data_IF_417517524505
#
_entry.id   IF_417517524505
#
_cell.length_a   1.000
_cell.length_b   1.000
_cell.length_c   1.000
_cell.angle_alpha   90.00
_cell.angle_beta   90.00
_cell.angle_gamma   90.00
#
_symmetry.space_group_name_H-M   'P 1'
#
loop_
_entity.id
_entity.type
_entity.pdbx_description
1 polymer ?
#
# COMPACT_ATOMS: atom_id res chain seq x y z
N UNK A 1 -5.23 -4.02 34.09
CA UNK A 1 -5.69 -5.59 33.40
C UNK A 1 -7.40 -5.85 33.65
N UNK A 2 -8.04 -4.38 33.07
CA UNK A 2 -9.22 -4.03 32.87
C UNK A 2 -9.96 -4.39 31.54
N UNK A 3 -9.27 -3.92 30.90
CA UNK A 3 -9.22 -3.58 29.22
C UNK A 3 -9.73 -5.14 28.44
N UNK A 4 -8.97 -6.29 29.20
CA UNK A 4 -9.46 -7.72 28.44
C UNK A 4 -10.53 -8.17 28.81
N UNK A 5 -11.60 -7.37 29.51
CA UNK A 5 -13.19 -7.62 29.69
C UNK A 5 -14.00 -7.20 28.72
N UNK A 6 -13.82 -6.08 27.94
CA UNK A 6 -14.47 -5.78 26.75
C UNK A 6 -15.42 -6.76 26.09
N UNK A 7 -16.09 -6.82 26.32
CA UNK A 7 -17.04 -7.49 25.36
C UNK A 7 -16.77 -7.58 23.66
N UNK A 8 -16.09 -8.70 23.15
CA UNK A 8 -15.68 -8.42 21.68
C UNK A 8 -17.37 -7.74 21.10
N UNK A 9 -17.48 -6.98 20.54
CA UNK A 9 -18.75 -6.51 19.87
C UNK A 9 -18.18 -7.00 18.35
N UNK A 10 -17.76 -8.34 17.89
CA UNK A 10 -17.35 -8.72 16.81
C UNK A 10 -19.09 -8.05 15.79
N UNK A 11 -18.92 -6.92 15.37
CA UNK A 11 -19.16 -6.24 13.82
C UNK A 11 -18.72 -6.54 13.33
N UNK A 12 -18.96 -7.40 12.01
CA UNK A 12 -18.80 -6.65 10.60
C UNK A 12 -18.98 -5.35 10.15
N UNK A 13 -18.08 -4.67 9.95
CA UNK A 13 -18.38 -3.58 8.83
C UNK A 13 -17.49 -3.83 7.06
N UNK A 14 -18.95 -3.30 6.45
CA UNK A 14 -18.19 -3.20 5.02
C UNK A 14 -17.18 -2.14 4.91
N UNK A 15 -16.66 -1.78 3.90
CA UNK A 15 -15.73 -0.68 3.51
C UNK A 15 -16.09 0.84 3.91
N UNK A 16 -17.47 0.90 3.35
CA UNK A 16 -18.07 2.40 3.37
C UNK A 16 -18.58 2.11 4.83
N UNK A 17 -18.57 1.18 5.19
CA UNK A 17 -19.83 1.42 7.30
C UNK A 17 -18.33 1.50 8.16
N UNK A 18 -17.20 0.99 7.48
CA UNK A 18 -15.96 1.53 8.47
C UNK A 18 -15.75 3.13 8.49
N UNK A 19 -15.81 3.92 6.98
CA UNK A 19 -15.10 5.23 6.34
C UNK A 19 -16.55 5.58 7.24
N UNK A 20 -17.97 5.59 7.61
CA UNK A 20 -18.90 5.92 7.91
C UNK A 20 -18.45 6.42 9.35
N UNK A 21 -18.25 5.19 10.08
CA UNK A 21 -18.13 4.78 11.07
C UNK A 21 -16.91 5.60 11.44
N UNK A 22 -15.88 6.15 11.68
CA UNK A 22 -14.85 6.52 11.32
C UNK A 22 -15.13 7.98 11.47
N UNK A 23 -16.45 8.57 10.51
CA UNK A 23 -16.03 10.00 10.29
C UNK A 23 -17.41 9.93 11.15
N UNK A 24 -18.08 9.15 11.88
CA UNK A 24 -19.31 9.61 13.08
C UNK A 24 -18.10 9.78 14.07
N UNK A 25 -17.22 9.41 14.21
CA UNK A 25 -16.23 9.20 15.36
C UNK A 25 -15.24 10.74 15.29
N UNK A 26 -16.07 11.44 14.58
CA UNK A 26 -14.25 12.55 14.17
C UNK A 26 -13.18 11.90 13.92
N UNK A 27 -13.06 10.71 13.66
CA UNK A 27 -11.69 10.19 13.14
C UNK A 27 -11.34 10.34 11.72
N UNK A 28 -10.42 9.99 11.18
CA UNK A 28 -10.43 10.01 9.31
C UNK A 28 -9.27 8.92 9.55
N UNK A 29 -9.58 8.20 8.28
CA UNK A 29 -8.76 7.29 7.75
C UNK A 29 -7.80 7.16 6.93
N UNK A 30 -6.50 6.86 7.61
CA UNK A 30 -5.47 6.88 7.17
C UNK A 30 -4.89 6.24 6.27
N UNK A 31 -4.34 4.99 6.34
CA UNK A 31 -4.21 3.72 5.55
C UNK A 31 -4.96 2.29 6.19
N UNK A 32 -4.90 1.35 5.14
CA UNK A 32 -4.96 -0.06 5.59
C UNK A 32 -3.46 -0.32 6.05
N UNK A 33 -3.54 -1.13 7.06
CA UNK A 33 -1.74 -1.94 7.83
C UNK A 33 -1.72 -2.17 6.71
N UNK A 34 -2.13 -3.37 5.60
CA UNK A 34 -1.89 -3.85 5.01
C UNK A 34 -2.77 -3.47 3.46
N UNK A 35 -2.06 -2.50 3.18
CA UNK A 35 -2.78 -2.02 1.85
C UNK A 35 -3.16 -1.83 0.50
N UNK A 36 -2.15 -3.23 -0.27
CA UNK A 36 -1.79 -3.80 -1.12
C UNK A 36 -3.38 -5.09 -1.36
N UNK A 37 -4.32 -5.51 -0.59
CA UNK A 37 -5.21 -6.26 -0.52
C UNK A 37 -6.32 -5.63 -0.89
N UNK A 38 -6.56 -4.43 -0.95
CA UNK A 38 -7.40 -3.07 -1.31
C UNK A 38 -7.10 -2.47 -2.15
N UNK A 39 -6.11 -2.53 -3.08
CA UNK A 39 -6.05 -1.61 -3.78
C UNK A 39 -6.17 -2.68 -5.56
N UNK A 40 -6.91 -1.80 -6.13
CA UNK A 40 -7.15 -2.52 -7.70
C UNK A 40 -6.12 -2.89 -8.14
N UNK A 41 -5.11 -2.52 -8.85
CA UNK A 41 -3.62 -3.05 -9.20
C UNK A 41 -2.96 -3.67 -8.49
N UNK A 42 -3.16 -3.84 -7.15
CA UNK A 42 -2.51 -5.26 -6.75
C UNK A 42 -3.40 -6.49 -6.03
N UNK A 43 -4.31 -6.75 -7.32
CA UNK A 43 -5.44 -8.02 -7.46
C UNK A 43 -5.57 -8.29 -8.62
N UNK A 44 -6.48 -9.36 -8.94
CA UNK A 44 -6.23 -9.91 -10.34
C UNK A 44 -7.03 -9.04 -11.48
N UNK A 45 -8.25 -7.88 -10.46
CA UNK A 45 -8.77 -6.89 -11.32
C UNK A 45 -8.08 -5.79 -12.52
N UNK A 46 -6.28 -5.68 -11.93
CA UNK A 46 -5.18 -5.10 -12.63
C UNK A 46 -5.36 -5.40 -13.86
N UNK A 47 -5.28 -7.01 -14.10
CA UNK A 47 -5.22 -7.42 -15.58
C UNK A 47 -7.00 -7.60 -16.22
N UNK A 48 -7.66 -6.57 -16.00
CA UNK A 48 -8.84 -6.59 -16.27
C UNK A 48 -9.29 -5.11 -17.46
N UNK A 49 -9.98 -5.09 -18.34
CA UNK A 49 -10.46 -4.07 -18.69
C UNK A 49 -10.79 -2.76 -17.76
N UNK A 50 -11.41 -3.37 -16.60
CA UNK A 50 -12.08 -2.95 -15.73
C UNK A 50 -11.49 -1.83 -14.66
N UNK A 51 -10.02 -2.02 -14.91
CA UNK A 51 -8.98 -1.31 -14.10
C UNK A 51 -8.88 0.29 -14.20
N UNK A 52 -9.38 0.50 -15.51
CA UNK A 52 -8.97 1.59 -15.43
C UNK A 52 -10.44 2.69 -15.25
N UNK A 53 -11.35 1.94 -15.41
CA UNK A 53 -12.69 2.47 -14.71
C UNK A 53 -12.62 2.64 -13.07
N UNK A 54 -12.26 1.74 -12.70
CA UNK A 54 -11.49 1.92 -11.02
C UNK A 54 -11.24 2.62 -10.73
N UNK A 55 -10.17 3.11 -11.39
CA UNK A 55 -9.18 3.57 -11.27
C UNK A 55 -9.59 5.29 -11.14
N UNK A 56 -10.34 5.39 -12.10
CA UNK A 56 -11.43 6.96 -12.06
C UNK A 56 -12.37 7.44 -10.75
N UNK A 57 -12.51 6.19 -9.58
CA UNK A 57 -13.48 6.45 -8.88
C UNK A 57 -12.33 6.64 -7.40
N UNK A 58 -13.23 7.71 -6.39
CA UNK A 58 -12.64 7.89 -5.14
C UNK A 58 -11.72 7.31 -4.54
N UNK A 59 -11.07 7.14 -3.83
CA UNK A 59 -10.05 5.93 -2.92
C UNK A 59 -10.10 4.93 -2.67
N UNK A 60 -11.83 5.28 -1.53
CA UNK A 60 -12.31 4.70 -0.59
C UNK A 60 -13.71 3.98 -1.86
N UNK A 61 -13.75 4.32 -2.73
CA UNK A 61 -14.69 3.59 -3.48
C UNK A 61 -14.43 2.24 -4.69
N UNK A 62 -12.95 2.66 -4.50
CA UNK A 62 -12.20 1.86 -4.90
C UNK A 62 -11.87 0.42 -4.18
N UNK A 63 -11.55 0.54 -2.86
CA UNK A 63 -11.22 -0.14 -1.35
C UNK A 63 -12.59 -0.98 -1.70
N UNK A 64 -13.70 -0.48 -1.05
CA UNK A 64 -15.15 -1.10 -1.53
C UNK A 64 -15.28 -2.06 -2.51
N UNK A 65 -15.27 -1.50 -3.89
CA UNK A 65 -15.16 -2.38 -4.93
C UNK A 65 -13.96 -3.54 -4.74
N UNK A 66 -12.94 -3.21 -4.50
CA UNK A 66 -11.90 -4.75 -4.36
C UNK A 66 -12.21 -5.58 -2.99
N UNK A 67 -12.73 -5.15 -2.13
CA UNK A 67 -13.61 -5.58 -0.98
C UNK A 67 -14.44 -6.87 -1.59
N UNK A 68 -15.41 -6.23 -2.30
CA UNK A 68 -16.60 -6.80 -2.60
C UNK A 68 -16.16 -7.89 -3.68
N UNK A 69 -14.92 -7.67 -4.38
CA UNK A 69 -14.56 -8.32 -5.76
C UNK A 69 -14.15 -9.48 -4.84
N UNK A 70 -13.17 -9.50 -4.06
CA UNK A 70 -12.32 -10.37 -3.51
C UNK A 70 -13.47 -11.24 -2.56
N UNK A 71 -14.38 -10.94 -1.81
CA UNK A 71 -15.66 -11.39 -1.20
C UNK A 71 -15.01 -12.39 0.36
N UNK A 72 -13.30 -12.37 0.48
CA UNK A 72 -13.28 -12.81 1.83
C UNK A 72 -11.72 -11.95 2.47
N UNK A 73 -12.15 -11.03 2.87
CA UNK A 73 -12.34 -10.05 3.55
C UNK A 73 -12.92 -9.85 4.75
N UNK A 74 -12.41 -10.93 5.56
CA UNK A 74 -13.05 -11.38 6.93
C UNK A 74 -13.08 -10.05 8.40
N UNK A 75 -11.58 -9.29 8.35
CA UNK A 75 -11.36 -8.12 8.81
C UNK A 75 -10.38 -7.48 8.31
N UNK A 76 -10.86 -5.86 8.73
CA UNK A 76 -10.10 -5.10 8.43
C UNK A 76 -8.96 -4.45 9.41
N UNK A 77 -8.12 -4.34 8.96
CA UNK A 77 -6.75 -3.34 9.84
C UNK A 77 -6.31 -2.16 9.21
N UNK A 78 -5.92 -1.64 10.39
CA UNK A 78 -6.03 -0.17 9.59
C UNK A 78 -5.59 1.23 10.26
N UNK A 79 -4.93 2.13 9.94
CA UNK A 79 -4.32 3.41 10.91
C UNK A 79 -5.82 4.27 10.97
N UNK A 80 -5.69 4.99 11.69
CA UNK A 80 -6.74 6.23 12.30
C UNK A 80 -6.19 7.02 12.52
N UNK A 81 -6.77 8.36 12.70
CA UNK A 81 -6.07 9.56 13.54
C UNK A 81 -7.26 10.47 13.70
N UNK A 82 -7.02 11.42 14.72
CA UNK A 82 -8.07 12.80 14.87
C UNK A 82 -8.10 13.28 13.57
N UNK A 83 -9.19 13.83 13.47
CA UNK A 83 -9.02 14.75 12.10
C UNK A 83 -8.77 15.88 11.68
N UNK A 84 -7.86 16.86 12.68
CA UNK A 84 -6.87 17.24 12.42
C UNK A 84 -5.62 17.43 12.09
N UNK A 85 -4.93 16.37 12.17
CA UNK A 85 -3.40 15.65 11.31
C UNK A 85 -3.44 14.87 10.55
N UNK A 86 -3.75 14.19 9.62
CA UNK A 86 -3.09 13.19 9.09
C UNK A 86 -2.07 12.73 8.96
N UNK A 87 -1.14 11.88 9.82
CA UNK A 87 0.27 11.49 9.91
C UNK A 87 0.88 10.42 8.92
N UNK A 88 -0.12 9.70 8.45
CA UNK A 88 0.61 8.55 7.48
C UNK A 88 -0.02 8.84 5.86
N UNK A 89 -0.76 9.37 5.72
CA UNK A 89 -1.37 9.93 4.07
C UNK A 89 -0.02 10.42 3.50
N UNK A 90 0.58 10.23 2.56
CA UNK A 90 1.68 10.33 1.04
C UNK A 90 0.63 10.96 0.50
N UNK A 91 1.35 12.61 0.09
CA UNK A 91 0.24 13.46 -1.28
C UNK A 91 1.78 13.21 -2.25
N UNK A 92 1.48 12.14 -3.08
CA UNK A 92 1.90 12.06 -4.44
C UNK A 92 1.56 13.40 -5.57
N UNK A 93 0.06 14.12 -5.43
CA UNK A 93 0.72 15.49 -6.34
C UNK A 93 1.51 16.46 -5.42
N UNK A 94 2.05 16.68 -4.71
CA UNK A 94 2.87 17.61 -4.68
C UNK A 94 4.86 17.33 -4.21
N UNK A 95 5.26 18.17 -4.19
CA UNK A 95 7.09 17.98 -4.15
C UNK A 95 7.52 17.01 -2.78
N UNK A 96 6.27 16.91 -1.64
CA UNK A 96 6.45 16.37 -0.73
C UNK A 96 6.91 14.69 -0.41
N UNK A 97 7.19 14.24 -1.54
CA UNK A 97 7.41 12.75 -1.28
C UNK A 97 8.96 12.87 -1.46
N UNK A 98 9.40 14.05 -2.33
CA UNK A 98 11.31 13.95 -2.39
C UNK A 98 11.86 13.87 -1.29
N UNK A 99 10.98 13.86 0.02
CA UNK A 99 11.97 14.16 1.23
C UNK A 99 11.82 13.02 2.10
N UNK A 100 11.06 12.00 1.65
CA UNK A 100 10.78 10.70 1.71
C UNK A 100 12.10 9.74 1.77
N UNK A 101 12.45 8.93 2.72
CA UNK A 101 13.31 7.82 2.80
C UNK A 101 12.70 6.85 2.77
N UNK A 102 12.60 5.73 1.65
CA UNK A 102 12.30 4.63 1.59
C UNK A 102 12.92 3.80 2.65
N UNK A 103 12.18 3.02 3.60
CA UNK A 103 12.21 1.61 4.30
C UNK A 103 11.99 0.34 3.75
N UNK A 104 12.45 -0.75 4.19
CA UNK A 104 11.71 -2.16 3.73
C UNK A 104 11.10 -2.86 4.49
N UNK A 105 10.33 -3.44 4.09
CA UNK A 105 9.14 -3.40 5.26
C UNK A 105 9.40 -4.90 5.84
N UNK A 106 8.99 -5.09 7.20
CA UNK A 106 9.40 -6.51 7.64
C UNK A 106 8.24 -7.93 6.87
N UNK A 107 9.27 -8.64 6.56
CA UNK A 107 8.33 -10.23 5.93
C UNK A 107 8.53 -9.76 4.16
N UNK A 108 8.91 -8.55 3.70
CA UNK A 108 9.69 -8.88 2.73
C UNK A 108 10.45 -9.21 1.93
N UNK A 109 10.41 -10.40 1.42
CA UNK A 109 11.12 -11.50 0.70
C UNK A 109 11.74 -10.82 -0.73
N UNK A 110 12.71 -11.31 -1.32
CA UNK A 110 13.18 -11.30 -2.72
C UNK A 110 13.36 -12.42 -3.44
N UNK A 111 12.58 -13.22 -4.31
CA UNK A 111 13.09 -14.28 -5.09
C UNK A 111 13.77 -14.25 -6.83
N UNK A 112 14.70 -14.92 -6.60
CA UNK A 112 15.68 -14.56 -7.84
C UNK A 112 15.05 -15.98 -8.68
N UNK A 113 14.74 -16.80 -8.17
CA UNK A 113 13.99 -18.16 -8.84
C UNK A 113 12.94 -17.75 -9.57
N UNK A 114 13.07 -19.03 -10.71
CA UNK A 114 11.54 -19.30 -11.17
C UNK A 114 10.90 -18.03 -11.76
N UNK A 115 11.56 -17.16 -12.17
CA UNK A 115 11.31 -15.83 -12.52
C UNK A 115 10.45 -15.61 -13.87
N UNK A 116 9.59 -14.60 -14.30
CA UNK A 116 9.09 -14.83 -15.63
C UNK A 116 10.09 -13.88 -16.58
N UNK A 117 10.11 -14.27 -17.91
CA UNK A 117 11.32 -13.50 -19.06
C UNK A 117 11.38 -11.69 -18.46
N UNK A 118 12.99 -11.74 -18.60
CA UNK A 118 13.47 -10.21 -18.30
C UNK A 118 12.83 -9.81 -16.59
N UNK A 119 12.69 -10.66 -15.82
CA UNK A 119 12.66 -10.49 -14.12
C UNK A 119 14.33 -10.98 -13.99
N UNK A 120 14.30 -9.81 -12.90
CA UNK A 120 15.74 -10.16 -12.29
C UNK A 120 15.91 -10.43 -11.09
N UNK A 121 14.57 -10.31 -10.02
CA UNK A 121 13.78 -10.36 -9.22
C UNK A 121 12.34 -9.93 -8.65
N UNK A 122 12.01 -10.69 -7.89
CA UNK A 122 10.09 -11.18 -7.65
C UNK A 122 10.43 -10.53 -6.06
N UNK A 123 10.02 -9.28 -5.82
CA UNK A 123 9.57 -8.75 -4.33
C UNK A 123 8.31 -9.15 -4.00
N UNK A 124 8.30 -9.77 -2.79
CA UNK A 124 7.01 -10.46 -2.59
C UNK A 124 6.70 -9.98 -0.86
N UNK A 125 5.32 -9.56 0.13
CA UNK A 125 5.08 -9.58 0.96
C UNK A 125 4.18 -10.72 1.89
N UNK A 126 5.64 -11.54 2.82
CA UNK A 126 4.52 -12.49 3.57
C UNK A 126 3.52 -12.58 4.23
N UNK A 127 2.65 -11.17 4.75
CA UNK A 127 2.03 -10.76 5.67
C UNK A 127 0.77 -10.50 4.89
N UNK A 128 0.53 -11.01 3.98
CA UNK A 128 -0.49 -10.38 3.10
C UNK A 128 -1.21 -11.85 3.71
N UNK A 129 -2.79 -11.57 3.66
CA UNK A 129 -3.90 -13.12 4.04
C UNK A 129 -4.33 -13.16 2.88
N UNK A 130 -3.92 -12.17 1.71
CA UNK A 130 -4.91 -12.59 0.38
C UNK A 130 -3.63 -12.13 -0.76
N UNK A 131 -3.73 -13.35 -1.85
CA UNK A 131 -3.12 -12.94 -2.90
C UNK A 131 -2.46 -11.70 -3.86
N UNK A 132 -1.69 -11.03 -3.39
CA UNK A 132 -0.95 -9.64 -4.08
C UNK A 132 0.15 -10.62 -4.76
N UNK A 133 0.01 -10.10 -6.35
CA UNK A 133 1.47 -10.11 -7.36
C UNK A 133 2.63 -9.68 -6.59
N UNK A 134 3.38 -10.35 -7.09
CA UNK A 134 5.02 -9.97 -6.55
C UNK A 134 5.52 -8.53 -7.55
N UNK A 135 6.01 -7.87 -6.92
CA UNK A 135 6.83 -6.56 -7.42
C UNK A 135 7.79 -7.39 -8.55
N UNK A 136 7.89 -7.02 -9.65
CA UNK A 136 8.88 -7.95 -10.35
C UNK A 136 10.21 -6.57 -10.89
N UNK A 137 11.23 -7.08 -10.59
CA UNK A 137 12.87 -6.42 -11.11
C UNK A 137 13.09 -6.75 -11.92
N UNK A 138 13.97 -5.46 -12.69
CA UNK A 138 14.67 -5.76 -13.75
C UNK A 138 15.64 -4.90 -13.71
N UNK A 139 16.60 -4.52 -14.63
CA UNK A 139 17.74 -4.27 -14.76
C UNK A 139 17.33 -2.27 -14.69
N UNK A 140 16.17 -1.64 -15.31
CA UNK A 140 16.07 -0.51 -15.43
C UNK A 140 15.69 0.08 -13.30
N UNK A 141 15.10 -1.01 -12.57
CA UNK A 141 14.29 -0.24 -11.35
C UNK A 141 15.62 -1.07 -10.56
N UNK A 142 16.26 -2.32 -10.76
CA UNK A 142 17.14 -2.47 -9.86
C UNK A 142 17.84 -1.33 -8.76
N UNK A 143 18.59 -0.37 -9.64
CA UNK A 143 19.73 0.70 -8.99
C UNK A 143 18.38 1.69 -8.10
N UNK A 144 16.83 1.73 -8.53
CA UNK A 144 16.16 2.34 -7.52
C UNK A 144 15.91 1.67 -6.16
N UNK A 145 15.98 0.46 -6.51
CA UNK A 145 15.40 -0.80 -5.46
C UNK A 145 16.34 -0.62 -4.47
N UNK A 146 17.98 -0.66 -4.96
CA UNK A 146 19.01 -0.62 -4.33
C UNK A 146 19.39 0.71 -3.56
N UNK A 147 18.91 2.11 -3.86
CA UNK A 147 18.44 3.00 -2.78
C UNK A 147 18.02 3.02 -1.68
N UNK A 148 17.11 2.02 -1.58
CA UNK A 148 16.46 1.82 -0.11
C UNK A 148 17.33 1.76 1.18
N UNK A 149 18.29 0.74 0.92
CA UNK A 149 19.41 0.58 1.72
C UNK A 149 20.51 1.67 2.38
N UNK A 150 20.21 2.53 0.89
CA UNK A 150 21.48 3.64 1.11
C UNK A 150 20.73 4.65 2.22
N UNK A 151 19.87 4.49 2.66
CA UNK A 151 18.93 5.70 3.23
C UNK A 151 18.52 7.00 2.36
N UNK A 152 19.06 6.96 1.20
CA UNK A 152 18.99 8.66 0.83
C UNK A 152 17.19 8.80 0.21
N UNK A 153 17.20 9.89 0.36
CA UNK A 153 15.42 10.47 -0.36
C UNK A 153 15.19 10.55 -1.56
N UNK A 154 13.90 10.16 -2.08
CA UNK A 154 13.56 10.46 -3.52
C UNK A 154 13.97 11.57 -4.34
N UNK A 155 13.92 12.25 -3.55
CA UNK A 155 14.26 13.76 -4.50
C UNK A 155 15.86 13.52 -5.03
N UNK A 156 16.52 12.70 -4.05
CA UNK A 156 18.08 12.77 -4.58
C UNK A 156 18.29 11.18 -5.63
N UNK A 157 17.77 10.70 -5.68
CA UNK A 157 17.09 9.21 -6.22
C UNK A 157 16.64 10.12 -7.86
N UNK A 158 15.29 10.86 -7.77
CA UNK A 158 14.67 11.14 -8.93
C UNK A 158 15.80 11.75 -10.00
N UNK A 159 16.91 12.72 -9.08
CA UNK A 159 18.01 13.51 -10.11
C UNK A 159 18.42 12.28 -11.32
N UNK A 160 18.68 10.88 -10.88
CA UNK A 160 19.29 10.28 -11.69
C UNK A 160 18.35 8.84 -12.21
N UNK A 161 17.46 8.90 -11.97
CA UNK A 161 16.20 8.19 -11.98
C UNK A 161 14.69 8.61 -12.06
N UNK A 162 14.28 9.41 -13.72
CA UNK A 162 12.92 10.14 -13.56
C UNK A 162 11.71 9.25 -12.62
N UNK A 163 12.04 8.09 -13.26
CA UNK A 163 10.93 6.48 -12.75
C UNK A 163 10.89 6.88 -11.04
N UNK A 164 11.23 7.48 -10.48
CA UNK A 164 11.62 7.73 -8.88
C UNK A 164 10.10 7.58 -8.15
N UNK A 165 9.61 7.83 -8.94
CA UNK A 165 8.24 8.37 -7.90
C UNK A 165 7.06 7.36 -8.43
N UNK A 166 7.18 6.84 -9.69
CA UNK A 166 5.96 6.01 -9.76
C UNK A 166 6.72 4.92 -9.49
N UNK A 167 8.07 4.34 -9.22
CA UNK A 167 8.49 3.09 -8.77
C UNK A 167 7.86 3.06 -7.40
N UNK A 168 8.78 4.30 -6.77
CA UNK A 168 8.72 4.01 -5.24
C UNK A 168 6.89 4.28 -4.80
N UNK A 169 6.03 4.82 -5.26
CA UNK A 169 4.28 5.15 -5.10
C UNK A 169 3.79 3.25 -5.58
N UNK A 170 4.34 2.93 -6.48
CA UNK A 170 3.95 1.16 -7.09
C UNK A 170 4.44 0.15 -5.44
N UNK A 171 5.98 0.37 -4.95
CA UNK A 171 6.74 -0.42 -3.92
C UNK A 171 5.73 0.02 -2.76
N UNK A 172 4.76 1.23 -2.20
CA UNK A 172 4.28 1.36 -1.07
C UNK A 172 2.85 0.71 -1.51
N UNK A 173 2.09 0.85 -2.79
CA UNK A 173 1.35 0.50 -2.85
C UNK A 173 0.63 -0.99 -2.26
N UNK A 174 2.15 -1.80 -2.93
CA UNK A 174 1.92 -3.50 -2.75
C UNK A 174 2.81 -3.58 -1.96
N UNK A 175 2.95 -2.64 -0.49
CA UNK A 175 3.51 -2.90 0.76
C UNK A 175 4.73 -3.59 0.94
N UNK A 176 5.65 -3.31 0.21
CA UNK A 176 7.12 -3.37 0.48
C UNK A 176 8.11 -2.33 0.79
N UNK A 177 7.44 -1.38 0.53
CA UNK A 177 8.13 -0.12 1.62
C UNK A 177 7.51 0.86 2.70
N UNK A 178 8.20 0.85 3.56
CA UNK A 178 7.06 2.34 4.13
C UNK A 178 8.26 3.82 4.51
N UNK A 179 7.66 4.62 4.83
CA UNK A 179 8.46 5.67 4.29
C UNK A 179 8.92 6.50 5.71
N UNK A 180 9.99 7.40 6.16
CA UNK A 180 10.18 8.34 7.33
C UNK A 180 10.61 9.17 6.80
N UNK A 181 10.69 10.56 7.32
CA UNK A 181 10.91 11.70 6.49
C UNK A 181 12.37 12.37 7.16
N UNK A 182 12.79 13.08 6.24
CA UNK A 182 14.80 12.97 6.34
C UNK A 182 14.98 13.67 7.73
#
# INVERSE_FOLDING_TARGET
>A
MADLLLHPQDRAYTVPQLMDWLSDCGMVFERWLMQAPYLPQCCPLAQTPHLAKLQTLPINEQYAAVELFRGNIHMHTFIASAGDKPQTQISWSTDQWQELVPLRTRGMSVQTEQLPQGALAALSQSGHLFPVPGVLLNEQNIPMYQGIEQGVTLGELSKKHPQTKDFFKMLWDFDQIHFRKA
#
